data_IF_579395426104
#
_entry.id   IF_579395426104
#
_cell.length_a   1.000
_cell.length_b   1.000
_cell.length_c   1.000
_cell.angle_alpha   90.00
_cell.angle_beta   90.00
_cell.angle_gamma   90.00
#
_symmetry.space_group_name_H-M   'P 1'
#
loop_
_entity.id
_entity.type
_entity.pdbx_description
1 polymer ?
#
# COMPACT_ATOMS: atom_id res chain seq x y z
N UNK A 1 -4.10 -13.15 -18.59
CA UNK A 1 -3.28 -11.53 -18.44
C UNK A 1 -3.59 -11.40 -16.88
N UNK A 2 -3.02 -11.20 -16.54
CA UNK A 2 -3.64 -10.96 -14.80
C UNK A 2 -4.15 -9.42 -14.65
N UNK A 3 -5.70 -9.14 -14.28
CA UNK A 3 -5.54 -7.17 -13.81
C UNK A 3 -5.96 -8.19 -12.20
N UNK A 4 -4.37 -7.42 -11.33
CA UNK A 4 -4.06 -7.33 -10.44
C UNK A 4 -5.00 -5.75 -10.21
N UNK A 5 -6.33 -5.80 -9.69
CA UNK A 5 -6.72 -4.67 -9.80
C UNK A 5 -6.39 -3.53 -8.16
N UNK A 6 -4.85 -3.50 -8.28
CA UNK A 6 -4.35 -2.71 -7.03
C UNK A 6 -4.87 -1.51 -6.92
N UNK A 7 -5.31 -1.46 -5.49
CA UNK A 7 -5.85 0.25 -5.17
C UNK A 7 -4.96 1.14 -4.93
N UNK A 8 -3.68 0.96 -5.23
CA UNK A 8 -2.21 2.05 -5.71
C UNK A 8 -2.69 2.47 -6.74
N UNK A 9 -3.21 1.62 -8.38
CA UNK A 9 -3.25 1.91 -9.51
C UNK A 9 -4.67 2.71 -9.34
N UNK A 10 -5.68 2.63 -8.80
CA UNK A 10 -6.88 3.08 -9.09
C UNK A 10 -6.90 4.02 -8.16
N UNK A 11 -6.77 4.00 -6.61
CA UNK A 11 -7.38 4.96 -6.08
C UNK A 11 -6.05 5.67 -5.68
N UNK A 12 -4.97 5.44 -5.49
CA UNK A 12 -3.45 6.26 -5.01
C UNK A 12 -2.92 7.11 -6.60
N UNK A 13 -3.41 6.12 -7.72
CA UNK A 13 -2.86 6.92 -9.53
C UNK A 13 -1.40 6.63 -9.37
N UNK A 14 -0.41 5.58 -8.68
CA UNK A 14 0.08 4.73 -9.03
C UNK A 14 0.03 4.53 -10.33
N UNK A 15 1.70 4.60 -11.02
CA UNK A 15 1.35 4.71 -12.83
C UNK A 15 2.26 3.40 -12.80
N UNK A 16 2.37 2.28 -13.52
CA UNK A 16 3.76 1.80 -14.17
C UNK A 16 4.95 2.53 -14.32
N UNK A 17 5.01 3.36 -14.68
CA UNK A 17 6.03 4.67 -15.06
C UNK A 17 6.86 5.19 -13.64
N UNK A 18 5.80 5.09 -12.83
CA UNK A 18 6.37 5.97 -11.49
C UNK A 18 7.19 4.63 -10.47
N UNK A 19 6.54 3.52 -10.95
CA UNK A 19 7.17 1.82 -10.26
C UNK A 19 8.93 1.95 -11.16
N UNK A 20 8.82 1.95 -12.53
CA UNK A 20 9.69 2.20 -13.47
C UNK A 20 10.98 3.12 -12.87
N UNK A 21 10.63 4.08 -13.03
CA UNK A 21 11.31 5.41 -12.40
C UNK A 21 11.93 4.96 -10.68
N UNK A 22 10.73 5.06 -9.87
CA UNK A 22 11.31 4.71 -8.56
C UNK A 22 12.72 3.27 -8.17
N UNK A 23 12.37 2.17 -8.80
CA UNK A 23 13.43 1.28 -9.14
C UNK A 23 14.93 1.71 -9.96
N UNK A 24 14.44 2.62 -10.85
CA UNK A 24 15.66 3.07 -11.72
C UNK A 24 16.37 3.71 -10.98
N UNK A 25 16.31 4.96 -9.90
CA UNK A 25 16.24 5.64 -9.48
C UNK A 25 17.19 4.78 -7.72
N UNK A 26 16.42 3.52 -7.05
CA UNK A 26 17.15 2.93 -6.45
C UNK A 26 18.71 1.55 -6.82
N UNK A 27 18.19 1.24 -8.00
CA UNK A 27 19.27 0.73 -8.62
C UNK A 27 20.38 1.56 -9.14
N UNK A 28 20.50 2.95 -9.51
CA UNK A 28 21.38 4.08 -9.79
C UNK A 28 22.33 4.49 -9.31
N UNK A 29 22.17 3.83 -7.80
CA UNK A 29 23.12 4.53 -6.57
C UNK A 29 23.86 3.41 -5.95
N UNK A 30 23.92 2.17 -7.00
CA UNK A 30 24.93 0.99 -7.01
C UNK A 30 24.33 -0.26 -6.58
N UNK A 31 23.55 -0.39 -6.45
CA UNK A 31 22.36 -1.23 -5.72
C UNK A 31 22.72 -2.61 -6.81
N UNK A 32 22.80 -3.81 -7.06
CA UNK A 32 22.47 -5.12 -7.74
C UNK A 32 20.82 -5.04 -7.68
N UNK A 33 20.53 -4.81 -6.98
CA UNK A 33 18.97 -5.45 -6.72
C UNK A 33 17.64 -4.42 -6.06
N UNK A 34 16.83 -4.02 -6.19
CA UNK A 34 15.63 -3.11 -5.76
C UNK A 34 14.63 -3.99 -5.78
N UNK A 35 13.70 -3.79 -5.24
CA UNK A 35 12.04 -4.20 -4.95
C UNK A 35 11.54 -3.30 -4.49
N UNK A 36 10.06 -2.92 -4.71
CA UNK A 36 8.93 -1.99 -4.53
C UNK A 36 8.04 -2.82 -3.58
N UNK A 37 8.08 -3.01 -2.42
CA UNK A 37 6.65 -3.15 -1.16
C UNK A 37 5.94 -2.02 -1.13
N UNK A 38 4.39 -2.77 -1.48
CA UNK A 38 3.23 -1.98 -0.54
C UNK A 38 2.28 -2.60 0.71
N UNK A 39 2.31 -1.68 1.09
CA UNK A 39 1.07 -1.70 2.29
C UNK A 39 0.32 -0.90 2.54
N UNK A 40 -1.44 -1.86 2.47
CA UNK A 40 -2.18 -1.08 3.05
C UNK A 40 -3.02 -1.54 4.07
N UNK A 41 -2.97 -0.69 4.90
CA UNK A 41 -3.85 -1.55 5.95
C UNK A 41 -4.86 -0.68 7.14
N UNK A 42 -6.04 -0.77 6.92
CA UNK A 42 -6.67 -0.31 7.36
C UNK A 42 -7.38 -0.95 8.50
N UNK A 43 -7.78 -0.58 10.15
CA UNK A 43 -7.42 -1.44 11.41
C UNK A 43 -9.16 -0.37 11.93
N UNK A 44 -9.70 -1.17 12.21
CA UNK A 44 -11.69 -1.05 12.82
C UNK A 44 -11.66 -1.91 14.34
N UNK A 45 -11.78 -0.90 15.05
CA UNK A 45 -12.22 -1.26 16.36
C UNK A 45 -13.54 -1.17 16.79
N UNK A 46 -14.33 -2.20 17.55
CA UNK A 46 -15.19 -1.60 18.49
C UNK A 46 -15.41 -2.29 19.67
N UNK A 47 -15.27 -1.74 21.04
CA UNK A 47 -15.36 -2.32 22.35
C UNK A 47 -16.65 -1.84 22.44
N UNK A 48 -17.67 -3.21 23.16
CA UNK A 48 -19.17 -3.53 24.16
C UNK A 48 -18.22 -4.04 25.31
N UNK A 49 -18.96 -2.95 26.32
CA UNK A 49 -19.26 -3.29 27.75
C UNK A 49 -20.48 -2.71 28.12
N UNK A 50 -21.65 -3.85 28.79
CA UNK A 50 -22.60 -3.34 29.39
C UNK A 50 -23.59 -3.00 28.34
N UNK A 51 -23.32 -3.51 27.85
CA UNK A 51 -24.69 -2.89 26.57
C UNK A 51 -23.98 -1.64 25.83
N UNK A 52 -23.25 -0.77 26.13
CA UNK A 52 -22.45 0.42 25.57
C UNK A 52 -21.27 0.15 24.60
N UNK A 53 -21.70 0.90 24.11
CA UNK A 53 -20.48 0.98 22.76
C UNK A 53 -19.18 2.26 23.84
N UNK A 54 -17.90 1.56 24.24
CA UNK A 54 -17.44 2.72 24.54
C UNK A 54 -16.43 2.98 23.70
N UNK A 55 -15.73 2.61 23.02
CA UNK A 55 -15.15 2.94 22.04
C UNK A 55 -15.19 2.30 20.70
N UNK A 56 -15.16 3.07 19.52
CA UNK A 56 -14.41 3.31 18.00
C UNK A 56 -13.21 4.02 17.24
N UNK A 57 -12.81 3.08 16.48
CA UNK A 57 -11.62 3.70 16.09
C UNK A 57 -11.67 3.29 14.44
#
# INVERSE_FOLDING_TARGET
MVHSNSIFFEKYNVTLRDLEAYLSEALSRGGDYADLYFEYRINHSIVLEEQIIKSAT
#
